data_IF_681233684456
#
_entry.id   IF_681233684456
#
_cell.length_a   1.000
_cell.length_b   1.000
_cell.length_c   1.000
_cell.angle_alpha   90.00
_cell.angle_beta   90.00
_cell.angle_gamma   90.00
#
_symmetry.space_group_name_H-M   'P 1'
#
loop_
_entity.id
_entity.type
_entity.pdbx_description
1 polymer ?
#
# COMPACT_ATOMS: atom_id res chain seq x y z
N UNK A 1 -14.82 -12.06 10.54
CA UNK A 1 -14.15 -10.70 10.74
C UNK A 1 -13.70 -10.85 9.75
N UNK A 2 -14.33 -9.06 8.76
CA UNK A 2 -14.43 -8.59 7.49
C UNK A 2 -13.10 -8.26 7.31
N UNK A 3 -12.22 -8.41 6.04
CA UNK A 3 -10.90 -7.71 5.60
C UNK A 3 -10.86 -6.28 5.35
N UNK A 4 -10.53 -6.36 5.97
CA UNK A 4 -10.42 -4.74 6.13
C UNK A 4 -9.40 -3.81 5.05
N UNK A 5 -8.39 -4.94 4.79
CA UNK A 5 -7.27 -4.61 3.69
C UNK A 5 -8.49 -4.30 2.63
N UNK A 6 -8.86 -3.69 1.65
CA UNK A 6 -9.33 -3.84 0.77
C UNK A 6 -8.33 -2.73 -0.80
N UNK A 7 -8.86 -2.96 -1.53
CA UNK A 7 -8.63 -1.89 -3.21
C UNK A 7 -9.37 -0.41 -2.41
N UNK A 8 -9.16 0.52 -2.69
CA UNK A 8 -9.43 1.97 -2.15
C UNK A 8 -9.14 2.59 -1.10
N UNK A 9 -8.54 1.46 0.10
CA UNK A 9 -7.87 2.00 1.12
C UNK A 9 -6.94 2.75 1.23
N UNK A 10 -6.99 3.79 1.48
CA UNK A 10 -5.88 4.81 2.10
C UNK A 10 -4.82 3.99 3.32
N UNK A 11 -3.45 4.23 3.12
CA UNK A 11 -2.23 3.67 3.88
C UNK A 11 -1.23 4.94 4.04
N UNK A 12 -0.24 4.40 5.25
CA UNK A 12 0.65 4.82 5.06
C UNK A 12 1.41 4.42 5.12
N UNK A 13 2.81 4.57 3.99
CA UNK A 13 3.77 3.99 4.22
C UNK A 13 5.08 3.97 5.67
N UNK A 14 5.37 3.05 5.80
CA UNK A 14 6.03 2.51 7.55
C UNK A 14 7.17 3.03 7.14
N UNK A 15 7.55 2.03 6.05
CA UNK A 15 9.33 1.31 5.60
C UNK A 15 9.93 1.95 4.42
N UNK A 16 11.36 2.42 3.63
CA UNK A 16 11.50 2.41 2.72
C UNK A 16 11.77 3.75 2.23
N UNK A 17 12.05 4.29 0.55
CA UNK A 17 12.09 5.46 0.35
C UNK A 17 11.27 6.55 0.39
N UNK A 18 9.83 5.49 0.47
CA UNK A 18 8.50 6.64 0.46
C UNK A 18 8.04 6.85 1.90
N UNK A 19 9.00 6.21 2.76
CA UNK A 19 8.00 6.22 4.27
C UNK A 19 7.74 7.45 4.92
N UNK A 20 6.58 7.42 5.59
CA UNK A 20 6.22 8.81 6.10
C UNK A 20 4.74 9.52 4.66
N UNK A 21 4.86 8.54 3.55
CA UNK A 21 4.07 9.54 2.51
C UNK A 21 2.63 8.36 2.91
N UNK A 22 1.60 9.21 2.10
CA UNK A 22 0.13 8.57 1.81
C UNK A 22 0.08 7.54 0.50
N UNK A 23 -0.40 6.80 0.88
CA UNK A 23 -0.89 5.74 -0.44
C UNK A 23 -2.44 5.09 -0.65
N UNK A 24 -2.49 4.99 -2.19
CA UNK A 24 -3.73 3.99 -1.82
C UNK A 24 -3.65 2.63 -2.05
N UNK A 25 -4.92 1.54 -2.07
CA UNK A 25 -4.20 0.26 -2.21
C UNK A 25 -4.91 0.09 -3.67
N UNK A 26 -4.02 -0.35 -4.28
CA UNK A 26 -4.85 -0.34 -6.05
C UNK A 26 -4.80 -1.97 -6.48
N UNK A 27 -4.47 -2.81 -5.30
CA UNK A 27 -4.18 -4.37 -5.61
C UNK A 27 -4.04 -5.04 -4.24
N UNK A 28 -4.97 -6.09 -3.74
CA UNK A 28 -4.13 -6.46 -2.78
C UNK A 28 -4.00 -8.41 -2.79
N UNK A 29 -2.73 -8.84 -2.34
CA UNK A 29 -2.70 -10.12 -2.65
C UNK A 29 -2.46 -10.93 -0.85
N UNK A 30 -3.26 -10.81 -0.32
CA UNK A 30 -3.17 -11.87 0.87
C UNK A 30 -2.64 -12.91 0.97
N UNK A 31 -2.59 -14.00 -0.05
CA UNK A 31 -1.77 -15.15 0.07
C UNK A 31 -0.83 -15.40 -0.52
N UNK A 32 0.18 -14.00 -1.17
CA UNK A 32 1.16 -13.67 -1.76
C UNK A 32 0.78 -14.40 -3.06
N UNK A 33 2.08 -14.08 -3.63
CA UNK A 33 2.78 -14.29 -5.30
C UNK A 33 3.62 -15.36 -5.53
N UNK A 34 4.21 -15.83 -6.67
CA UNK A 34 5.29 -16.76 -6.95
C UNK A 34 6.38 -16.22 -6.99
N UNK A 35 6.78 -14.66 -6.23
CA UNK A 35 8.08 -14.04 -6.27
C UNK A 35 8.10 -13.72 -4.75
N UNK A 36 7.01 -13.47 -4.53
CA UNK A 36 7.11 -12.98 -3.11
C UNK A 36 5.88 -13.92 -2.00
N UNK A 37 6.24 -14.84 -0.66
CA UNK A 37 5.33 -15.89 -0.64
C UNK A 37 4.26 -14.96 0.75
N UNK A 38 4.86 -13.85 1.02
CA UNK A 38 4.00 -12.90 2.30
C UNK A 38 2.93 -12.34 1.75
N UNK A 39 1.87 -11.57 1.87
CA UNK A 39 1.01 -10.67 1.89
C UNK A 39 1.51 -9.45 1.78
N UNK A 40 0.96 -8.91 0.60
CA UNK A 40 1.38 -7.77 0.18
C UNK A 40 0.14 -6.75 -0.65
N UNK A 41 0.64 -5.93 -0.77
CA UNK A 41 -0.21 -4.53 -1.84
C UNK A 41 0.39 -4.25 -2.83
N UNK A 42 -0.28 -3.58 -3.31
CA UNK A 42 0.31 -3.05 -4.74
C UNK A 42 -0.56 -1.23 -3.96
N UNK A 43 0.41 -0.62 -3.99
CA UNK A 43 0.03 1.12 -3.66
C UNK A 43 0.23 2.05 -4.83
N UNK A 44 -0.38 2.93 -5.00
CA UNK A 44 -0.08 4.25 -5.58
C UNK A 44 0.05 5.57 -4.54
N UNK A 45 1.23 6.52 -4.62
CA UNK A 45 1.05 7.15 -3.47
C UNK A 45 1.87 8.74 -3.94
N UNK A 46 2.24 9.49 -3.25
CA UNK A 46 2.45 10.75 -3.79
C UNK A 46 3.98 10.52 -3.72
N UNK A 47 5.07 11.04 -4.12
CA UNK A 47 5.99 11.30 -3.96
C UNK A 47 6.44 12.43 -3.10
N UNK A 48 6.09 13.47 -3.46
CA UNK A 48 6.31 15.03 -3.40
C UNK A 48 4.79 15.17 -3.12
N UNK A 49 3.91 15.50 -1.79
CA UNK A 49 2.77 16.20 -1.50
C UNK A 49 3.04 17.91 -2.73
N UNK A 50 1.73 17.97 -2.66
CA UNK A 50 1.21 19.72 -3.17
C UNK A 50 1.78 20.37 -2.24
N UNK A 51 2.21 21.69 -2.60
CA UNK A 51 2.78 22.98 -1.97
C UNK A 51 1.22 23.84 -1.37
N UNK A 52 1.12 24.09 -0.41
CA UNK A 52 0.02 25.50 -1.05
C UNK A 52 0.25 26.11 -1.33
#
# INVERSE_FOLDING_TARGET
>A
MVKFLKTQKVVILLTGKYAGKKAVIVKNFDDGNSARPYGHALVCGLSKEPRK
#
